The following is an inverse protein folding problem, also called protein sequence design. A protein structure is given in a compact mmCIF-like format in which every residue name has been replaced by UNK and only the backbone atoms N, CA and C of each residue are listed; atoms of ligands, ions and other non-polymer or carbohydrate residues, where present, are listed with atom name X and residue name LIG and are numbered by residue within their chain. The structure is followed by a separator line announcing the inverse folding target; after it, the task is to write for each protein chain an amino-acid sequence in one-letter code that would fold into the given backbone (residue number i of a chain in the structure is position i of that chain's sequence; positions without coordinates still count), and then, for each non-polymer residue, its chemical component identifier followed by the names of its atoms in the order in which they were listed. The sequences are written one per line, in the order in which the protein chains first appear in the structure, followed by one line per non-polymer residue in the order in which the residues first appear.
data_IF_641436753086
#
_entry.id   IF_641436753086
#
_cell.length_a   1.000
_cell.length_b   1.000
_cell.length_c   1.000
_cell.angle_alpha   90.00
_cell.angle_beta   90.00
_cell.angle_gamma   90.00
#
_symmetry.space_group_name_H-M   'P 1'
#
loop_
_entity.id
_entity.type
_entity.pdbx_description
1 polymer ?
#
# COMPACT_ATOMS: atom_id res chain seq x y z
N UNK A 1 -10.40 19.56 10.07
CA UNK A 1 -9.37 18.07 10.25
C UNK A 1 -9.17 17.88 8.15
N UNK A 2 -8.20 18.02 7.37
CA UNK A 2 -8.00 17.93 6.33
C UNK A 2 -8.30 16.04 6.06
N UNK A 3 -9.34 15.82 4.88
CA UNK A 3 -9.19 14.44 4.16
C UNK A 3 -8.31 14.12 3.61
N UNK A 4 -7.68 12.90 4.23
CA UNK A 4 -6.30 12.25 3.32
C UNK A 4 -6.73 11.26 2.68
N UNK A 5 -6.51 11.62 1.59
CA UNK A 5 -6.91 10.63 0.43
C UNK A 5 -5.77 9.63 -0.35
N UNK A 6 -5.69 8.29 -0.22
CA UNK A 6 -4.49 7.97 -0.38
C UNK A 6 -4.50 7.60 -1.81
N UNK A 7 -4.01 7.08 -3.22
CA UNK A 7 -4.40 6.20 -4.06
C UNK A 7 -2.52 5.83 -4.44
N UNK A 8 -2.95 4.40 -5.09
CA UNK A 8 -1.88 3.19 -5.10
C UNK A 8 -1.81 3.40 -6.43
N UNK A 9 0.18 3.19 -6.80
CA UNK A 9 0.43 2.96 -7.88
C UNK A 9 0.51 4.23 -9.28
N UNK A 10 -0.17 3.27 -10.22
CA UNK A 10 -0.55 4.19 -11.72
C UNK A 10 -2.18 4.28 -11.49
N UNK A 11 -2.64 4.71 -10.66
CA UNK A 11 -4.32 5.26 -10.34
C UNK A 11 -4.53 6.64 -11.34
N UNK A 12 -5.75 6.33 -11.74
CA UNK A 12 -6.10 7.74 -12.56
C UNK A 12 -7.23 8.32 -12.37
N UNK A 13 -7.65 9.94 -12.13
CA UNK A 13 -8.41 10.68 -11.81
C UNK A 13 -9.14 10.81 -12.86
N UNK A 14 -9.13 10.28 -14.19
CA UNK A 14 -10.03 10.93 -15.06
C UNK A 14 -11.67 11.09 -14.66
N UNK A 15 -12.08 11.32 -15.39
CA UNK A 15 -13.36 12.27 -15.30
C UNK A 15 -14.76 10.94 -15.44
N UNK A 16 -13.89 10.08 -16.17
CA UNK A 16 -15.03 8.52 -16.39
C UNK A 16 -15.07 7.73 -15.04
N UNK A 17 -14.38 7.83 -14.34
CA UNK A 17 -13.94 7.25 -12.87
C UNK A 17 -14.59 8.12 -11.64
N UNK A 18 -14.83 9.28 -11.88
CA UNK A 18 -14.98 10.16 -10.63
C UNK A 18 -16.02 9.79 -9.91
N UNK A 19 -17.19 8.86 -10.15
CA UNK A 19 -18.62 8.38 -9.20
C UNK A 19 -17.85 7.03 -8.44
N UNK A 20 -17.34 6.66 -8.49
CA UNK A 20 -16.05 5.06 -8.06
C UNK A 20 -15.23 5.50 -7.03
N UNK A 21 -14.29 6.55 -7.48
CA UNK A 21 -13.52 7.05 -6.70
C UNK A 21 -13.17 8.22 -6.13
N UNK A 22 -13.96 9.18 -6.76
CA UNK A 22 -13.47 10.83 -6.72
C UNK A 22 -12.24 11.26 -7.26
N UNK A 23 -11.76 12.52 -7.69
CA UNK A 23 -10.99 12.78 -7.96
C UNK A 23 -10.05 13.34 -7.51
N UNK A 24 -10.04 13.45 -6.40
CA UNK A 24 -9.18 13.79 -5.08
C UNK A 24 -8.19 12.63 -4.99
N UNK A 25 -6.93 13.57 -4.36
CA UNK A 25 -6.21 12.39 -4.43
C UNK A 25 -4.92 13.55 -3.39
N UNK A 26 -4.61 13.38 -2.00
CA UNK A 26 -3.41 14.07 -0.81
C UNK A 26 -2.27 13.32 -1.02
N UNK A 27 -1.97 11.52 -1.38
CA UNK A 27 -0.73 10.98 -1.09
C UNK A 27 -1.33 9.83 -2.56
N UNK A 28 0.27 9.81 -2.58
CA UNK A 28 0.93 8.82 -3.60
C UNK A 28 1.01 7.68 -2.84
N UNK A 29 0.81 6.71 -2.88
CA UNK A 29 1.65 5.66 -2.05
C UNK A 29 1.79 4.52 -3.66
N UNK A 30 3.45 4.72 -3.42
CA UNK A 30 3.96 3.25 -4.60
C UNK A 30 4.95 3.15 -3.59
N UNK A 31 5.40 1.58 -3.97
CA UNK A 31 6.90 1.01 -3.99
C UNK A 31 8.08 1.22 -5.09
N UNK A 32 7.54 2.38 -5.91
CA UNK A 32 8.56 2.82 -7.36
C UNK A 32 8.96 1.46 -7.66
N UNK A 33 8.22 0.16 -8.18
CA UNK A 33 7.83 -1.11 -9.07
C UNK A 33 8.59 -0.29 -10.20
N UNK A 34 9.15 -1.21 -11.25
CA UNK A 34 9.63 -0.51 -12.40
C UNK A 34 8.44 -0.04 -13.54
N UNK A 35 7.11 -0.91 -13.46
CA UNK A 35 6.25 -0.11 -14.05
C UNK A 35 5.14 1.08 -13.95
N UNK A 36 5.87 1.64 -12.44
CA UNK A 36 4.92 2.75 -11.96
C UNK A 36 5.41 3.62 -12.43
N UNK A 37 4.63 4.71 -13.28
CA UNK A 37 5.10 6.02 -13.86
C UNK A 37 5.45 6.85 -12.90
N UNK A 38 6.17 7.47 -13.14
CA UNK A 38 6.32 9.05 -12.30
C UNK A 38 5.47 9.96 -12.67
N UNK A 39 5.48 10.58 -11.35
CA UNK A 39 4.23 11.34 -10.86
C UNK A 39 5.20 13.09 -10.68
N UNK A 40 4.39 13.99 -11.42
CA UNK A 40 5.43 15.00 -11.15
C UNK A 40 4.16 16.10 -10.34
N UNK A 41 3.40 15.92 -9.65
CA UNK A 41 1.92 16.11 -8.89
C UNK A 41 2.10 16.72 -7.38
N UNK A 42 1.82 17.77 -6.73
CA UNK A 42 2.01 17.75 -5.39
C UNK A 42 1.83 16.90 -4.49
N UNK A 43 1.49 15.35 -4.65
CA UNK A 43 1.47 14.78 -3.85
C UNK A 43 2.27 14.73 -2.65
N UNK A 44 1.77 14.29 -1.25
CA UNK A 44 3.04 13.83 -0.10
C UNK A 44 2.85 12.24 -0.97
N UNK A 45 4.04 11.86 -0.47
CA UNK A 45 4.39 10.50 -1.41
C UNK A 45 4.45 9.47 -0.16
N UNK A 46 4.09 8.33 -0.31
CA UNK A 46 4.58 7.62 0.65
C UNK A 46 4.18 6.32 0.41
N UNK A 47 5.95 5.44 1.16
CA UNK A 47 6.57 4.52 0.40
C UNK A 47 6.27 3.62 1.44
N UNK A 48 5.45 2.31 1.52
CA UNK A 48 5.43 1.17 2.45
C UNK A 48 6.27 0.04 2.09
N UNK A 49 7.59 0.42 1.90
CA UNK A 49 8.58 -0.37 1.68
C UNK A 49 9.86 0.65 2.66
N UNK A 50 10.44 -0.21 3.26
CA UNK A 50 11.37 0.80 4.22
C UNK A 50 12.89 0.92 3.11
N UNK A 51 13.39 1.96 3.58
CA UNK A 51 14.68 2.68 2.68
C UNK A 51 15.71 1.96 3.53
N UNK A 52 16.66 1.64 3.25
CA UNK A 52 17.89 1.43 3.83
C UNK A 52 18.79 0.00 4.67
N UNK A 53 17.49 -0.58 4.28
CA UNK A 53 18.01 -2.46 4.57
C UNK A 53 18.39 -3.20 3.79
N UNK A 54 19.74 -3.34 4.00
CA UNK A 54 20.19 -4.54 3.15
C UNK A 54 19.81 -5.58 2.50
N UNK A 55 19.01 -6.47 3.52
CA UNK A 55 18.06 -7.38 2.92
C UNK A 55 16.95 -6.90 2.34
N UNK A 56 16.52 -5.91 1.74
CA UNK A 56 15.47 -5.48 1.13
C UNK A 56 16.44 -5.32 -0.40
N UNK A 57 17.49 -4.45 -0.29
CA UNK A 57 18.13 -4.08 -1.63
C UNK A 57 17.64 -4.86 -2.66
N UNK A 58 17.54 -6.30 -2.83
CA UNK A 58 17.22 -7.37 -3.87
C UNK A 58 15.89 -6.79 -4.37
N UNK A 59 14.86 -6.48 -3.46
CA UNK A 59 12.94 -5.57 -3.62
C UNK A 59 13.73 -4.67 -4.90
N UNK A 60 14.77 -3.77 -4.73
CA UNK A 60 14.78 -2.62 -5.26
C UNK A 60 15.09 -2.65 -6.59
N UNK A 61 15.60 -4.28 -6.67
CA UNK A 61 16.19 -4.52 -8.35
C UNK A 61 15.24 -3.89 -9.54
N UNK A 62 13.76 -4.25 -9.10
CA UNK A 62 13.05 -3.94 -9.71
C UNK A 62 12.29 -2.68 -9.90
N UNK A 63 13.04 -1.85 -8.93
CA UNK A 63 12.76 -0.15 -8.51
C UNK A 63 12.90 0.77 -9.75
N UNK A 64 12.10 1.61 -10.28
CA UNK A 64 11.90 2.99 -10.94
C UNK A 64 13.08 4.03 -9.90
N UNK A 65 14.52 3.63 -10.24
CA UNK A 65 14.98 4.64 -9.52
C UNK A 65 15.29 5.89 -10.23
N UNK A 66 14.63 6.46 -11.12
CA UNK A 66 15.04 7.64 -11.41
C UNK A 66 13.23 8.09 -10.72
N UNK A 67 12.49 7.92 -10.25
CA UNK A 67 11.29 8.21 -10.12
C UNK A 67 11.37 8.27 -8.42
N UNK A 68 12.13 7.31 -7.69
CA UNK A 68 12.25 7.09 -6.23
C UNK A 68 13.46 8.42 -6.42
N UNK A 69 14.89 8.66 -7.15
CA UNK A 69 15.84 9.71 -7.06
C UNK A 69 14.64 10.92 -7.08
N UNK A 70 13.68 11.47 -7.63
CA UNK A 70 13.12 12.53 -8.15
C UNK A 70 12.11 12.91 -6.96
N UNK A 71 11.88 12.01 -6.03
CA UNK A 71 10.75 12.11 -4.80
C UNK A 71 11.75 12.10 -3.70
N UNK A 72 12.47 11.83 -3.73
CA UNK A 72 13.23 10.81 -2.56
C UNK A 72 13.15 12.23 -0.90
N UNK A 73 13.32 13.17 -1.28
CA UNK A 73 12.93 13.75 -0.13
C UNK A 73 11.43 14.61 0.07
N UNK A 74 11.42 13.82 -1.04
CA UNK A 74 9.31 14.54 -0.29
C UNK A 74 8.79 12.98 0.36
N UNK A 75 9.17 11.75 -0.11
CA UNK A 75 8.67 10.27 0.57
C UNK A 75 9.05 10.07 1.83
N UNK A 76 7.62 9.64 3.01
CA UNK A 76 7.93 8.74 3.79
C UNK A 76 7.44 7.70 3.68
N UNK A 77 8.54 6.91 4.01
CA UNK A 77 9.04 5.28 4.06
C UNK A 77 8.20 4.81 5.47
N UNK A 78 7.64 3.85 5.49
CA UNK A 78 7.22 2.80 6.49
C UNK A 78 8.75 2.45 7.75
N UNK A 79 7.97 2.88 9.01
CA UNK A 79 9.31 2.33 10.16
C UNK A 79 9.65 0.72 9.70
N UNK A 80 10.84 0.59 9.31
CA UNK A 80 11.98 -0.73 9.48
C UNK A 80 10.69 -1.43 10.02
N UNK A 81 10.42 -1.75 11.69
CA UNK A 81 10.25 -2.46 12.83
C UNK A 81 8.48 -2.48 11.96
N UNK A 82 7.59 -1.61 12.10
CA UNK A 82 6.81 -1.77 11.47
C UNK A 82 6.56 -2.88 10.74
N UNK A 83 7.50 -2.98 9.17
CA UNK A 83 7.98 -3.39 8.27
C UNK A 83 8.11 -5.10 8.19
N UNK A 84 9.36 -5.33 9.31
CA UNK A 84 9.65 -6.31 10.01
C UNK A 84 8.54 -7.31 10.65
N UNK A 85 7.56 -6.35 11.61
CA UNK A 85 6.54 -7.23 12.41
C UNK A 85 5.61 -7.78 10.91
N UNK A 86 5.13 -7.09 9.89
CA UNK A 86 4.45 -7.09 9.05
C UNK A 86 5.00 -8.51 8.42
N UNK A 87 6.02 -8.68 8.23
CA UNK A 87 6.46 -9.99 7.87
C UNK A 87 6.57 -11.01 8.21
N UNK A 88 6.29 -10.78 9.39
CA UNK A 88 6.43 -12.24 10.50
C UNK A 88 4.55 -12.70 10.39
N UNK A 89 4.05 -11.91 9.72
CA UNK A 89 2.54 -11.70 9.48
C UNK A 89 2.15 -12.37 8.27
N UNK A 90 3.14 -11.61 7.32
CA UNK A 90 3.08 -11.98 5.90
C UNK A 90 4.04 -11.90 5.08
N UNK A 91 4.49 -12.98 4.31
CA UNK A 91 5.88 -13.32 3.78
C UNK A 91 6.49 -12.33 2.68
N UNK A 92 5.02 -11.46 1.94
CA UNK A 92 5.13 -11.23 0.81
C UNK A 92 3.87 -10.20 0.80
N UNK A 93 3.90 -8.96 1.63
CA UNK A 93 2.57 -8.09 1.63
C UNK A 93 2.21 -7.13 0.67
N UNK A 94 1.58 -7.23 0.11
CA UNK A 94 1.12 -5.97 -0.94
C UNK A 94 1.54 -4.47 -0.55
N UNK A 95 1.65 -3.76 -1.30
CA UNK A 95 1.66 -2.53 -0.98
C UNK A 95 0.31 -1.75 -0.01
N UNK A 96 -0.63 -2.23 -0.29
CA UNK A 96 -2.47 -2.40 -0.12
C UNK A 96 -1.96 -2.44 1.51
N UNK A 97 -2.06 -3.65 1.60
CA UNK A 97 -1.75 -4.14 3.51
C UNK A 97 -0.82 -3.27 3.93
N UNK A 98 0.30 -3.18 3.60
CA UNK A 98 1.44 -2.47 4.37
C UNK A 98 1.22 -1.15 4.46
N UNK A 99 0.78 -0.57 3.94
CA UNK A 99 0.23 0.93 4.06
C UNK A 99 -0.73 0.63 5.37
N UNK A 100 -2.22 -0.11 5.17
CA UNK A 100 -3.17 -0.26 5.91
C UNK A 100 -2.83 -0.23 7.47
N UNK A 101 -1.19 -1.70 7.46
CA UNK A 101 -0.58 -1.95 8.76
C UNK A 101 -0.08 -0.83 9.06
N UNK A 102 0.63 -0.17 8.61
CA UNK A 102 1.20 1.16 9.03
C UNK A 102 0.57 2.63 9.89
N UNK A 103 -0.89 2.71 8.91
CA UNK A 103 -1.94 3.25 9.63
C UNK A 103 -2.24 2.97 10.94
N UNK A 104 -2.49 1.65 10.68
CA UNK A 104 -3.15 0.92 12.11
C UNK A 104 -2.20 1.03 13.09
N UNK A 105 -0.62 0.89 12.82
CA UNK A 105 0.11 1.12 14.01
C UNK A 105 0.35 2.43 14.46
N UNK A 106 0.03 3.10 13.82
CA UNK A 106 0.24 5.07 14.17
C UNK A 106 -0.91 5.46 14.73
N UNK A 107 -2.40 4.41 14.52
CA UNK A 107 -3.72 5.10 14.93
C UNK A 107 -4.67 4.24 15.98
N UNK A 108 -3.93 2.83 15.63
CA UNK A 108 -4.39 2.03 16.64
C UNK A 108 -5.62 1.51 16.58
N UNK A 109 -6.05 1.87 15.23
CA UNK A 109 -7.71 1.74 14.66
C UNK A 109 -7.73 1.72 12.75
N UNK A 110 -8.56 0.87 12.24
CA UNK A 110 -8.95 1.38 10.82
C UNK A 110 -10.31 1.38 10.83
N UNK A 111 -10.87 2.56 10.21
CA UNK A 111 -12.15 2.43 9.81
C UNK A 111 -12.34 2.26 8.17
N UNK A 112 -13.19 0.88 8.56
CA UNK A 112 -13.78 -0.09 7.65
C UNK A 112 -14.47 0.58 6.26
N UNK A 113 -15.47 1.66 6.07
CA UNK A 113 -15.81 2.82 5.89
C UNK A 113 -15.06 3.45 4.70
N UNK A 114 -13.68 4.00 5.41
CA UNK A 114 -12.75 4.61 4.42
C UNK A 114 -11.61 3.87 3.49
N UNK A 115 -11.84 2.56 3.47
CA UNK A 115 -10.90 1.52 2.86
C UNK A 115 -11.99 0.85 1.75
N UNK A 116 -11.99 1.62 0.66
CA UNK A 116 -12.19 0.89 -0.66
C UNK A 116 -11.30 0.34 -1.40
N UNK A 117 -12.02 -0.07 -2.50
CA UNK A 117 -11.09 -0.93 -3.50
C UNK A 117 -10.10 -2.29 -3.25
N UNK A 118 -10.32 -2.53 -1.86
CA UNK A 118 -9.42 -3.73 -1.71
C UNK A 118 -10.21 -5.04 -2.00
N UNK A 119 -9.86 -5.48 -2.78
CA UNK A 119 -10.18 -7.03 -3.23
C UNK A 119 -9.36 -8.17 -2.93
N UNK A 120 -8.35 -8.12 -1.89
CA UNK A 120 -7.15 -9.03 -1.29
C UNK A 120 -7.01 -10.22 -2.33
N UNK A 121 -6.89 -9.94 -3.87
CA UNK A 121 -6.76 -10.89 -4.84
C UNK A 121 -7.73 -11.99 -4.93
N UNK A 122 -9.09 -11.62 -4.73
CA UNK A 122 -9.65 -12.82 -5.19
C UNK A 122 -10.00 -12.86 -6.51
N UNK A 123 -10.14 -14.21 -6.86
CA UNK A 123 -9.87 -14.41 -8.53
C UNK A 123 -10.77 -14.38 -9.55
N UNK A 124 -12.11 -13.79 -8.38
CA UNK A 124 -13.60 -14.00 -8.62
C UNK A 124 -13.33 -12.43 -9.68
N UNK A 125 -13.05 -11.73 -8.84
CA UNK A 125 -12.35 -9.75 -9.43
C UNK A 125 -11.50 -9.76 -9.72
N UNK A 126 -11.22 -8.41 -10.71
CA UNK A 126 -10.04 -8.04 -11.26
C UNK A 126 -8.96 -7.07 -10.30
N UNK A 127 -8.00 -7.92 -10.41
CA UNK A 127 -6.66 -7.55 -9.59
C UNK A 127 -6.65 -5.45 -9.53
N UNK A 128 -6.99 -5.38 -10.86
CA UNK A 128 -6.81 -3.75 -11.44
C UNK A 128 -7.52 -3.48 -12.09
N UNK A 129 -8.21 -2.07 -11.78
CA UNK A 129 -9.92 -1.92 -13.00
C UNK A 129 -9.38 -1.92 -14.35
N UNK A 130 -7.88 -1.74 -14.50
CA UNK A 130 -7.55 -1.72 -15.96
C UNK A 130 -6.83 -3.35 -16.42
N UNK A 131 -6.80 -3.72 -15.46
CA UNK A 131 -5.61 -5.00 -15.92
C UNK A 131 -6.31 -6.55 -16.05
N UNK A 132 -5.99 -7.41 -16.67
CA UNK A 132 -6.22 -8.22 -17.63
C UNK A 132 -5.66 -9.38 -16.29
N UNK A 133 -6.25 -10.33 -15.35
CA UNK A 133 -5.64 -11.28 -14.37
C UNK A 133 -3.85 -11.85 -14.51
N UNK A 134 -3.83 -11.38 -13.71
CA UNK A 134 -2.17 -11.90 -13.96
C UNK A 134 -2.11 -12.89 -12.22
N UNK A 135 -1.28 -13.98 -12.74
CA UNK A 135 -0.66 -14.67 -11.21
C UNK A 135 -0.14 -13.62 -10.22
N UNK A 136 -1.04 -13.19 -9.05
CA UNK A 136 -0.27 -12.48 -8.04
C UNK A 136 0.40 -13.29 -7.53
N UNK A 137 1.36 -13.19 -6.55
CA UNK A 137 2.61 -13.33 -5.63
C UNK A 137 1.92 -13.22 -4.54
N UNK A 138 1.25 -12.35 -3.94
CA UNK A 138 0.39 -12.46 -3.33
C UNK A 138 -0.11 -12.76 -2.33
N UNK A 139 -0.62 -13.59 -0.90
CA UNK A 139 -0.77 -13.88 -0.07
C UNK A 139 -2.30 -13.49 -0.01
N UNK A 140 -3.71 -13.23 -0.70
CA UNK A 140 -4.38 -12.59 -0.31
C UNK A 140 -5.39 -13.29 0.73
N UNK A 141 -5.61 -13.99 1.61
CA UNK A 141 -6.20 -14.68 2.64
C UNK A 141 -5.65 -14.38 3.74
N UNK A 142 -3.81 -14.75 4.09
CA UNK A 142 -3.20 -13.73 4.97
C UNK A 142 -3.75 -12.17 4.91
N UNK A 143 -3.65 -11.40 4.17
CA UNK A 143 -3.89 -9.87 3.85
C UNK A 143 -4.98 -10.06 4.66
N UNK A 144 -6.57 -10.36 3.81
CA UNK A 144 -7.46 -10.57 4.67
C UNK A 144 -7.33 -10.31 5.74
N UNK A 145 -7.47 -11.64 6.07
CA UNK A 145 -6.68 -12.08 7.83
C UNK A 145 -6.55 -11.27 8.47
N UNK A 146 -5.50 -10.16 8.35
CA UNK A 146 -4.75 -9.43 8.72
C UNK A 146 -5.97 -8.27 9.02
N UNK A 147 -6.64 -7.65 7.77
CA UNK A 147 -7.36 -6.40 7.74
C UNK A 147 -8.49 -6.84 8.24
N UNK A 148 -8.94 -8.15 8.56
CA UNK A 148 -10.39 -8.10 9.48
C UNK A 148 -10.40 -7.82 11.06
N UNK A 149 -9.03 -8.30 11.50
CA UNK A 149 -8.03 -8.28 12.77
C UNK A 149 -8.00 -7.04 12.90
N UNK A 150 -7.31 -6.38 12.32
CA UNK A 150 -7.35 -4.48 12.33
C UNK A 150 -8.30 -4.00 12.35
N UNK A 151 -9.56 -3.80 11.91
CA UNK A 151 -10.57 -3.16 11.50
C UNK A 151 -11.86 -3.91 12.96
N UNK A 152 -11.45 -4.97 13.42
CA UNK A 152 -12.22 -5.23 14.70
C UNK A 152 -11.74 -5.33 15.69
N UNK A 153 -10.76 -4.43 16.40
CA UNK A 153 -9.29 -4.02 16.93
C UNK A 153 -8.93 -5.54 17.72
N UNK A 154 -8.98 -6.26 17.20
CA UNK A 154 -8.46 -7.77 17.83
C UNK A 154 -7.09 -7.84 17.43
N UNK A 155 -6.08 -6.91 19.00
CA UNK A 155 -5.07 -7.07 18.47
C UNK A 155 -3.69 -8.54 19.29
N UNK A 156 -5.23 -8.90 20.42
CA UNK A 156 -4.60 -9.83 21.12
C UNK A 156 -3.70 -11.19 20.68
N UNK A 157 -3.85 -11.40 19.24
CA UNK A 157 -3.22 -12.50 18.71
C UNK A 157 -2.00 -12.32 17.57
N UNK A 158 -2.03 -10.40 17.26
CA UNK A 158 -1.00 -9.53 16.17
C UNK A 158 0.17 -9.36 16.84
N UNK A 159 0.26 -9.35 18.68
CA UNK A 159 1.36 -8.35 19.28
C UNK A 159 1.92 -9.78 20.09
N UNK A 160 1.62 -11.00 19.73
CA UNK A 160 2.75 -12.13 20.53
C UNK A 160 3.85 -12.72 19.79
N UNK A 161 4.91 -12.66 20.58
CA UNK A 161 6.33 -12.95 19.49
C UNK A 161 6.26 -13.91 19.34
#
# INVERSE_FOLDING_TARGET
ACVQIFRFNNFTTSDDYQNDYGLSTTHWVTTFAKDVKPRTHPYQVVCPLPLNIPKYLKRYSYTNIRALRANLGTTKFIPVEYFEELLTLIPNPSTGISLLFWIWKETGSLDHDRVKGFTFFDKSQKHHYFDEHKACMHKGDLEKALYLKMINGDTTEILQP
#
